data_IF_346478202973
#
_entry.id   IF_346478202973
#
_cell.length_a   1.000
_cell.length_b   1.000
_cell.length_c   1.000
_cell.angle_alpha   90.00
_cell.angle_beta   90.00
_cell.angle_gamma   90.00
#
_symmetry.space_group_name_H-M   'P 1'
#
loop_
_entity.id
_entity.type
_entity.pdbx_description
1 polymer ?
#
# COMPACT_ATOMS: atom_id res chain seq x y z
N UNK A 1 -30.51 8.73 33.56
CA UNK A 1 -29.80 7.49 33.13
C UNK A 1 -28.93 7.50 32.28
N UNK A 2 -28.06 7.92 31.87
CA UNK A 2 -26.66 7.83 30.89
C UNK A 2 -26.48 6.82 30.35
N UNK A 3 -27.24 7.08 28.67
CA UNK A 3 -26.34 6.02 27.75
C UNK A 3 -25.57 7.11 27.04
N UNK A 4 -24.83 7.96 27.15
CA UNK A 4 -23.49 8.28 26.76
C UNK A 4 -22.73 7.43 26.49
N UNK A 5 -22.75 6.58 24.83
CA UNK A 5 -21.23 5.68 24.63
C UNK A 5 -21.08 4.89 23.55
N UNK A 6 -22.01 6.03 22.53
CA UNK A 6 -22.09 5.73 21.05
C UNK A 6 -20.82 6.02 20.42
N UNK A 7 -19.24 5.63 21.24
CA UNK A 7 -17.77 5.44 20.73
C UNK A 7 -18.32 4.92 19.19
N UNK A 8 -18.15 5.97 18.13
CA UNK A 8 -18.32 5.98 16.34
C UNK A 8 -16.99 5.35 16.58
N UNK A 9 -16.71 4.22 16.28
CA UNK A 9 -15.28 3.46 16.20
C UNK A 9 -15.78 3.00 15.11
N UNK A 10 -14.93 4.30 13.67
CA UNK A 10 -14.35 3.97 12.76
C UNK A 10 -15.44 3.02 11.67
N UNK A 11 -15.94 3.11 11.00
CA UNK A 11 -17.16 2.12 11.21
C UNK A 11 -16.90 0.82 10.01
N UNK A 12 -16.52 -0.12 11.02
CA UNK A 12 -15.80 -2.10 10.73
C UNK A 12 -16.30 -1.62 9.30
N UNK A 13 -17.61 -1.59 9.03
CA UNK A 13 -17.86 -1.78 7.34
C UNK A 13 -16.95 -1.23 6.48
N UNK A 14 -16.30 -0.08 6.89
CA UNK A 14 -15.22 1.19 5.88
C UNK A 14 -13.41 0.31 5.67
N UNK A 15 -13.61 -0.78 6.44
CA UNK A 15 -12.15 -1.23 7.12
C UNK A 15 -12.46 -2.95 6.21
N UNK A 16 -13.34 -3.31 6.28
CA UNK A 16 -14.09 -4.62 6.07
C UNK A 16 -13.83 -4.52 4.20
N UNK A 17 -14.82 -2.88 3.35
CA UNK A 17 -14.41 -2.85 1.84
C UNK A 17 -13.76 -2.54 1.56
N UNK A 18 -11.98 -2.26 2.29
CA UNK A 18 -10.74 -2.00 1.56
C UNK A 18 -10.59 -3.36 1.80
N UNK A 19 -11.01 -4.34 3.06
CA UNK A 19 -9.84 -5.74 3.37
C UNK A 19 -10.75 -6.66 1.77
N UNK A 20 -11.39 -6.72 1.23
CA UNK A 20 -12.05 -7.14 -0.17
C UNK A 20 -11.36 -7.08 -1.13
N UNK A 21 -11.68 -5.48 -1.04
CA UNK A 21 -10.43 -4.84 -2.35
C UNK A 21 -9.15 -5.17 -2.03
N UNK A 22 -8.44 -5.61 -0.80
CA UNK A 22 -7.47 -5.75 -1.24
C UNK A 22 -7.26 -6.97 -1.49
N UNK A 23 -8.26 -8.14 -1.13
CA UNK A 23 -8.00 -9.58 -1.45
C UNK A 23 -8.65 -9.40 -2.83
N UNK A 24 -8.81 -9.29 -3.54
CA UNK A 24 -9.10 -8.68 -5.00
C UNK A 24 -8.09 -8.78 -5.96
N UNK A 25 -7.35 -7.47 -5.11
CA UNK A 25 -6.12 -7.00 -5.65
C UNK A 25 -4.86 -8.08 -5.42
N UNK A 26 -4.96 -9.23 -4.69
CA UNK A 26 -4.17 -9.85 -4.21
C UNK A 26 -4.21 -11.41 -5.77
N UNK A 27 -5.55 -11.38 -5.38
CA UNK A 27 -5.78 -12.59 -6.58
C UNK A 27 -5.40 -11.97 -8.02
N UNK A 28 -5.90 -10.68 -8.14
CA UNK A 28 -5.20 -10.01 -9.55
C UNK A 28 -3.86 -10.11 -9.51
N UNK A 29 -3.21 -10.02 -8.67
CA UNK A 29 -1.59 -10.46 -8.24
C UNK A 29 -1.26 -12.11 -8.64
N UNK A 30 -1.92 -12.49 -7.93
CA UNK A 30 -1.99 -14.18 -7.87
C UNK A 30 -1.51 -14.75 -10.39
N UNK A 31 -2.80 -13.83 -10.51
CA UNK A 31 -3.53 -14.61 -11.61
C UNK A 31 -1.98 -13.76 -12.59
N UNK A 32 -2.00 -12.92 -12.08
CA UNK A 32 -0.87 -11.83 -13.35
C UNK A 32 0.21 -12.49 -13.60
N UNK A 33 1.45 -13.34 -12.22
CA UNK A 33 2.44 -13.81 -11.62
C UNK A 33 2.05 -15.04 -12.85
N UNK A 34 0.87 -15.63 -12.49
CA UNK A 34 0.39 -17.21 -13.16
C UNK A 34 0.54 -16.79 -15.15
N UNK A 35 -0.02 -15.82 -15.44
CA UNK A 35 -0.15 -15.94 -16.68
C UNK A 35 1.56 -15.65 -17.45
N UNK A 36 1.80 -16.41 -18.83
CA UNK A 36 3.24 -16.47 -18.73
C UNK A 36 3.35 -15.04 -19.83
N UNK A 37 3.57 -13.67 -18.93
CA UNK A 37 3.72 -12.81 -19.92
C UNK A 37 5.59 -12.17 -20.19
N UNK A 38 6.41 -13.01 -19.68
CA UNK A 38 7.62 -12.87 -19.56
C UNK A 38 7.99 -12.12 -18.49
N UNK A 39 9.14 -10.67 -19.64
CA UNK A 39 9.46 -9.42 -18.93
C UNK A 39 8.64 -8.60 -18.41
N UNK A 40 7.34 -8.89 -18.58
CA UNK A 40 6.16 -7.78 -18.78
C UNK A 40 5.60 -8.46 -17.14
N UNK A 41 6.02 -9.63 -16.77
CA UNK A 41 5.10 -10.09 -15.32
C UNK A 41 5.94 -9.08 -14.25
N UNK A 42 7.15 -8.69 -14.13
CA UNK A 42 7.85 -7.72 -13.11
C UNK A 42 7.47 -6.30 -12.94
N UNK A 43 7.10 -5.87 -14.20
CA UNK A 43 6.67 -4.46 -14.80
C UNK A 43 5.05 -4.52 -13.95
N UNK A 44 4.31 -5.29 -14.53
CA UNK A 44 2.93 -5.58 -14.04
C UNK A 44 2.48 -5.89 -12.31
N UNK A 45 3.58 -6.74 -11.46
CA UNK A 45 3.47 -6.88 -10.75
C UNK A 45 4.07 -6.03 -9.72
N UNK A 46 4.60 -5.32 -10.49
CA UNK A 46 5.55 -4.07 -9.42
C UNK A 46 4.30 -2.56 -9.51
N UNK A 47 3.36 -2.70 -10.46
CA UNK A 47 2.88 -1.36 -10.45
C UNK A 47 1.45 -2.15 -9.67
N UNK A 48 1.40 -3.38 -9.48
CA UNK A 48 -0.25 -3.70 -8.53
C UNK A 48 0.64 -4.32 -7.10
N UNK A 49 1.45 -4.44 -6.55
CA UNK A 49 2.15 -4.30 -5.44
C UNK A 49 2.37 -2.59 -4.89
N UNK A 50 2.73 -1.44 -6.11
CA UNK A 50 2.85 -0.30 -5.76
C UNK A 50 1.17 0.28 -5.14
N UNK A 51 0.00 -0.19 -6.01
CA UNK A 51 -1.53 -0.09 -5.93
C UNK A 51 -1.97 -0.19 -4.40
N UNK A 52 -1.35 -1.70 -4.29
CA UNK A 52 -1.89 -2.42 -2.61
C UNK A 52 -1.57 -1.75 -2.01
N UNK A 53 -0.02 -1.64 -2.02
CA UNK A 53 0.40 -0.35 -0.76
C UNK A 53 0.04 0.90 -0.20
N UNK A 54 -0.28 1.35 -1.55
CA UNK A 54 -0.80 2.98 -1.25
C UNK A 54 -1.94 2.56 -0.86
N UNK A 55 -3.07 1.54 -1.23
CA UNK A 55 -4.45 1.63 -0.75
C UNK A 55 -3.97 1.63 1.03
N UNK A 56 -3.27 0.43 1.62
CA UNK A 56 -2.89 -0.06 2.31
C UNK A 56 -2.58 1.12 3.67
N UNK A 57 -1.91 2.11 2.70
CA UNK A 57 -1.24 3.27 4.01
C UNK A 57 -2.44 3.89 3.73
N UNK A 58 -3.10 4.67 2.77
CA UNK A 58 -4.41 5.23 2.58
C UNK A 58 -5.18 5.31 3.79
N UNK A 59 -5.67 3.50 3.81
CA UNK A 59 -7.05 3.09 4.77
C UNK A 59 -6.44 2.59 6.08
N UNK A 60 -5.77 1.67 5.82
CA UNK A 60 -5.12 0.95 7.17
C UNK A 60 -4.51 1.88 8.29
N UNK A 61 -3.76 2.62 7.59
CA UNK A 61 -2.78 3.49 8.56
C UNK A 61 -3.27 4.93 9.14
N UNK A 62 -4.99 4.36 8.66
CA UNK A 62 -5.27 6.05 8.58
C UNK A 62 -5.36 7.68 8.72
N UNK A 63 -4.55 7.58 7.51
CA UNK A 63 -3.48 8.76 7.49
C UNK A 63 -4.58 9.71 6.34
N UNK A 64 -6.08 9.61 6.55
CA UNK A 64 -6.69 10.27 6.07
C UNK A 64 -7.42 11.02 7.57
N UNK A 65 -7.42 10.83 8.16
CA UNK A 65 -7.36 11.11 9.69
C UNK A 65 -6.68 11.99 10.68
N UNK A 66 -4.99 11.34 10.76
CA UNK A 66 -3.93 11.63 11.62
C UNK A 66 -3.56 13.05 11.09
N UNK A 67 -2.69 13.92 11.90
CA UNK A 67 -2.50 14.92 11.53
C UNK A 67 -1.33 14.67 10.24
N UNK A 68 -1.07 15.52 9.61
CA UNK A 68 -0.72 15.95 8.22
C UNK A 68 0.93 15.31 8.71
N UNK A 69 1.66 15.68 9.51
CA UNK A 69 3.08 15.36 10.35
C UNK A 69 3.15 13.33 9.55
N UNK A 70 2.31 12.76 9.62
CA UNK A 70 2.25 11.43 9.40
C UNK A 70 3.03 11.28 7.92
N UNK A 71 2.02 11.68 6.87
CA UNK A 71 1.86 11.78 5.85
C UNK A 71 3.66 12.16 5.36
N UNK A 72 3.88 13.04 5.64
CA UNK A 72 5.24 14.22 5.44
C UNK A 72 6.05 12.90 5.69
N UNK A 73 6.21 12.30 7.15
CA UNK A 73 6.93 11.22 7.55
C UNK A 73 7.32 10.23 6.93
N UNK A 74 6.00 9.59 6.24
CA UNK A 74 5.22 8.62 5.10
C UNK A 74 6.48 8.49 3.89
N UNK A 75 6.09 9.94 3.08
CA UNK A 75 6.28 10.22 1.75
C UNK A 75 8.32 10.34 2.10
N UNK A 76 8.48 11.26 2.88
CA UNK A 76 10.45 11.03 3.32
C UNK A 76 10.65 9.85 3.51
N UNK A 77 10.26 9.07 4.28
CA UNK A 77 10.92 7.39 4.07
C UNK A 77 10.89 7.06 3.28
N UNK A 78 9.31 6.83 2.38
CA UNK A 78 9.42 6.18 0.80
C UNK A 78 10.30 7.01 0.15
N UNK A 79 10.67 7.78 0.12
CA UNK A 79 11.67 8.95 -0.80
C UNK A 79 13.19 8.08 -0.73
N UNK A 80 13.40 8.20 0.59
CA UNK A 80 14.89 7.51 1.59
C UNK A 80 15.01 6.36 0.62
N UNK A 81 14.27 5.36 1.11
CA UNK A 81 14.18 4.04 0.77
C UNK A 81 14.24 4.05 -1.11
N UNK A 82 13.16 4.91 -1.62
CA UNK A 82 13.16 4.70 -3.36
C UNK A 82 14.85 4.96 -3.69
N UNK A 83 15.52 6.16 -2.99
CA UNK A 83 16.55 6.72 -3.40
C UNK A 83 17.74 5.31 -2.79
N UNK A 84 17.71 4.72 -1.74
CA UNK A 84 18.60 3.74 -1.39
C UNK A 84 18.43 2.63 -2.24
N UNK A 85 17.21 2.07 -3.14
CA UNK A 85 17.20 1.08 -3.43
C UNK A 85 17.53 1.64 -4.99
N UNK A 86 17.60 2.64 -5.43
CA UNK A 86 17.87 2.88 -6.91
C UNK A 86 19.29 2.82 -6.88
N UNK A 87 20.04 3.30 -5.90
CA UNK A 87 21.64 3.72 -6.19
C UNK A 87 22.14 2.52 -5.76
N UNK A 88 21.69 1.35 -4.67
CA UNK A 88 22.21 -0.06 -4.94
C UNK A 88 22.42 -0.71 -6.36
N UNK A 89 21.15 -0.49 -6.88
CA UNK A 89 21.18 -1.31 -8.51
C UNK A 89 22.22 -0.35 -9.07
N UNK A 90 22.22 0.79 -9.50
CA UNK A 90 22.68 1.97 -10.00
C UNK A 90 24.51 1.40 -9.86
N UNK A 91 24.59 0.90 -8.64
CA UNK A 91 25.93 0.37 -7.91
C UNK A 91 26.19 -0.77 -8.81
N UNK A 92 25.34 -1.82 -8.64
CA UNK A 92 25.34 -3.59 -8.89
C UNK A 92 25.78 -3.29 -10.25
N UNK A 93 25.00 -2.23 -11.48
CA UNK A 93 24.95 -2.59 -12.96
C UNK A 93 26.29 -1.85 -12.98
N UNK A 94 27.11 -0.86 -12.62
CA UNK A 94 28.59 -0.17 -12.44
C UNK A 94 29.45 -1.27 -12.22
N UNK A 95 28.92 -2.18 -11.24
CA UNK A 95 30.07 -3.32 -10.43
C UNK A 95 30.29 -4.22 -11.72
#
# INVERSE_FOLDING_TARGET
MDTEHTEHILGFGKLTAVWVTLLVLTVATVIVTRLDLGIWKVWAALAIACTKSGLVIAFFMHMKYEPRLFRVILIVTLFTLAWFIGFNFFDVLYR
#
